data_IF_362525779792
#
_entry.id   IF_362525779792
#
_cell.length_a   1.000
_cell.length_b   1.000
_cell.length_c   1.000
_cell.angle_alpha   90.00
_cell.angle_beta   90.00
_cell.angle_gamma   90.00
#
_symmetry.space_group_name_H-M   'P 1'
#
loop_
_entity.id
_entity.type
_entity.pdbx_description
1 polymer ?
#
# COMPACT_ATOMS: atom_id res chain seq x y z
N UNK A 1 -14.70 91.89 -3.57
CA UNK A 1 -15.57 90.47 -4.25
C UNK A 1 -14.43 89.70 -4.08
N UNK A 2 -14.31 89.27 -5.40
CA UNK A 2 -12.97 88.75 -6.19
C UNK A 2 -11.54 88.03 -5.34
N UNK A 3 -11.44 88.60 -4.29
CA UNK A 3 -10.30 88.09 -2.99
C UNK A 3 -10.92 87.17 -2.47
N UNK A 4 -12.58 87.14 -1.90
CA UNK A 4 -12.87 86.83 -0.83
C UNK A 4 -13.32 85.46 -1.58
N UNK A 5 -14.10 85.67 -2.74
CA UNK A 5 -14.44 84.90 -3.49
C UNK A 5 -13.25 83.28 -3.85
N UNK A 6 -11.88 83.99 -4.08
CA UNK A 6 -10.82 83.05 -4.00
C UNK A 6 -10.30 82.43 -3.50
N UNK A 7 -10.20 83.27 -1.90
CA UNK A 7 -10.13 82.88 -0.21
C UNK A 7 -10.99 81.41 0.06
N UNK A 8 -12.18 81.63 -0.21
CA UNK A 8 -12.86 80.72 -0.38
C UNK A 8 -13.36 79.44 -0.77
N UNK A 9 -13.16 78.93 -2.05
CA UNK A 9 -12.77 78.41 -3.34
C UNK A 9 -11.29 77.11 -2.53
N UNK A 10 -10.23 78.23 -2.02
CA UNK A 10 -9.52 77.76 -1.56
C UNK A 10 -9.56 76.76 -0.29
N UNK A 11 -10.14 77.57 0.42
CA UNK A 11 -10.80 76.79 1.92
C UNK A 11 -11.87 75.31 1.46
N UNK A 12 -12.21 75.77 0.51
CA UNK A 12 -13.33 74.01 -0.02
C UNK A 12 -12.29 73.25 -0.56
N UNK A 13 -11.28 73.33 -1.17
CA UNK A 13 -9.79 72.72 -2.13
C UNK A 13 -9.23 72.07 -0.88
N UNK A 14 -8.82 72.97 -0.02
CA UNK A 14 -7.74 71.82 1.14
C UNK A 14 -8.65 71.28 2.29
N UNK A 15 -9.95 71.52 2.18
CA UNK A 15 -10.95 70.79 3.04
C UNK A 15 -10.94 69.66 2.58
N UNK A 16 -10.90 69.35 0.99
CA UNK A 16 -11.71 67.88 0.11
C UNK A 16 -10.45 67.76 -0.11
N UNK A 17 -9.00 68.17 -0.16
CA UNK A 17 -7.69 67.80 0.26
C UNK A 17 -7.70 66.52 1.37
N UNK A 18 -8.20 67.56 2.77
CA UNK A 18 -8.23 66.53 4.03
C UNK A 18 -9.45 65.15 3.89
N UNK A 19 -10.23 65.68 3.45
CA UNK A 19 -11.19 64.58 2.82
C UNK A 19 -10.69 63.22 2.41
N UNK A 20 -10.35 63.28 1.41
CA UNK A 20 -9.30 62.89 0.32
C UNK A 20 -8.15 61.90 1.22
N UNK A 21 -7.41 62.59 1.62
CA UNK A 21 -6.59 62.38 2.77
C UNK A 21 -6.87 61.31 4.23
N UNK A 22 -7.79 61.69 4.61
CA UNK A 22 -8.46 60.81 5.13
C UNK A 22 -9.27 58.93 4.03
N UNK A 23 -9.90 59.51 3.00
CA UNK A 23 -9.98 58.38 2.98
C UNK A 23 -9.13 57.51 2.00
N UNK A 24 -8.10 57.84 1.34
CA UNK A 24 -7.39 57.37 1.00
C UNK A 24 -6.39 56.08 2.49
N UNK A 25 -5.93 57.12 3.34
CA UNK A 25 -6.12 56.53 4.58
C UNK A 25 -6.67 54.95 4.85
N UNK A 26 -7.74 55.67 5.37
CA UNK A 26 -8.63 54.02 5.36
C UNK A 26 -8.57 53.54 4.18
N UNK A 27 -8.57 53.09 2.80
CA UNK A 27 -8.61 52.22 1.92
C UNK A 27 -7.45 51.34 1.66
N UNK A 28 -6.28 52.47 1.99
CA UNK A 28 -4.65 51.90 1.90
C UNK A 28 -4.63 50.57 3.65
N UNK A 29 -4.73 51.86 4.13
CA UNK A 29 -4.09 51.17 5.67
C UNK A 29 -5.24 50.00 6.31
N UNK A 30 -6.41 50.06 6.05
CA UNK A 30 -7.78 49.47 6.13
C UNK A 30 -7.97 48.20 5.51
N UNK A 31 -8.60 48.62 4.03
CA UNK A 31 -9.53 47.95 3.45
C UNK A 31 -8.41 46.64 2.54
N UNK A 32 -7.30 47.55 2.04
CA UNK A 32 -6.24 46.93 0.75
C UNK A 32 -5.64 45.94 1.36
N UNK A 33 -5.37 46.61 3.12
CA UNK A 33 -4.76 45.46 3.58
C UNK A 33 -5.35 44.20 4.06
N UNK A 34 -6.22 44.24 4.49
CA UNK A 34 -7.20 43.42 4.93
C UNK A 34 -7.97 41.95 3.44
N UNK A 35 -7.90 43.28 2.26
CA UNK A 35 -8.04 42.29 1.16
C UNK A 35 -7.01 41.57 0.85
N UNK A 36 -6.03 42.24 0.52
CA UNK A 36 -5.00 41.18 0.03
C UNK A 36 -4.20 40.66 1.21
N UNK A 37 -4.50 40.21 2.72
CA UNK A 37 -4.40 39.40 3.52
C UNK A 37 -5.81 38.17 3.59
N UNK A 38 -6.44 38.38 2.89
CA UNK A 38 -7.34 37.48 2.53
C UNK A 38 -7.70 36.72 1.39
N UNK A 39 -6.73 37.10 0.52
CA UNK A 39 -6.32 36.80 -0.79
C UNK A 39 -5.27 36.02 -0.91
N UNK A 40 -3.79 36.44 -0.06
CA UNK A 40 -2.81 35.67 0.05
C UNK A 40 -3.36 34.70 1.03
N UNK A 41 -3.99 34.49 1.85
CA UNK A 41 -4.60 33.36 2.80
C UNK A 41 -5.39 32.31 2.24
N UNK A 42 -6.33 32.58 1.48
CA UNK A 42 -6.82 31.77 0.69
C UNK A 42 -6.24 31.17 -0.86
N UNK A 43 -5.10 32.15 -1.69
CA UNK A 43 -4.11 31.14 -2.24
C UNK A 43 -3.06 30.39 -1.71
N UNK A 44 -2.63 30.34 -0.53
CA UNK A 44 -2.13 29.19 0.64
C UNK A 44 -2.68 28.28 0.75
N UNK A 45 -4.25 28.65 1.17
CA UNK A 45 -4.82 27.25 1.68
C UNK A 45 -5.51 26.55 0.38
N UNK A 46 -5.25 27.15 -0.97
CA UNK A 46 -5.69 26.23 -1.88
C UNK A 46 -4.43 25.58 -1.89
N UNK A 47 -3.24 26.11 -2.22
CA UNK A 47 -1.96 25.33 -2.74
C UNK A 47 -2.05 24.33 -1.73
N UNK A 48 -1.84 24.55 -0.67
CA UNK A 48 -2.38 23.44 0.82
C UNK A 48 -3.36 21.88 0.47
N UNK A 49 -4.56 22.73 0.45
CA UNK A 49 -5.54 21.61 0.15
C UNK A 49 -4.92 21.08 -1.24
N UNK A 50 -4.51 21.34 -2.46
CA UNK A 50 -4.04 20.58 -3.87
C UNK A 50 -3.00 19.37 -3.20
N UNK A 51 -1.67 19.93 -2.58
CA UNK A 51 -0.75 19.24 -2.02
C UNK A 51 -1.24 17.90 -1.31
N UNK A 52 -2.43 18.51 -0.27
CA UNK A 52 -2.95 17.57 0.40
C UNK A 52 -3.97 16.30 0.05
N UNK A 53 -4.22 16.88 -1.25
CA UNK A 53 -4.98 16.01 -2.33
C UNK A 53 -4.72 15.21 -3.36
N UNK A 54 -2.93 15.07 -3.26
CA UNK A 54 -2.36 14.43 -4.17
C UNK A 54 -1.68 13.58 -3.40
N UNK A 55 -1.37 13.69 -2.15
CA UNK A 55 -0.55 12.91 -0.83
C UNK A 55 -1.65 11.55 -0.62
N UNK A 56 -3.41 12.25 -0.40
CA UNK A 56 -4.21 11.26 -0.37
C UNK A 56 -4.40 10.46 -1.18
N UNK A 57 -4.70 10.74 -2.92
CA UNK A 57 -4.62 9.90 -4.05
C UNK A 57 -3.89 9.23 -3.99
N UNK A 58 -2.49 9.55 -3.97
CA UNK A 58 -1.00 8.31 -3.65
C UNK A 58 -1.19 7.58 -3.14
N UNK A 59 -1.54 8.27 -1.55
CA UNK A 59 -2.05 7.01 -0.59
C UNK A 59 -2.64 5.53 -0.80
N UNK A 60 -4.11 6.38 -1.39
CA UNK A 60 -5.20 5.58 -1.79
C UNK A 60 -4.56 4.68 -2.47
N UNK A 61 -4.12 5.37 -4.12
CA UNK A 61 -3.54 4.08 -5.19
C UNK A 61 -2.25 3.34 -4.66
N UNK A 62 -2.01 3.36 -3.37
CA UNK A 62 -0.75 2.33 -2.94
C UNK A 62 -1.61 1.59 -2.17
N UNK A 63 -2.10 2.22 -1.74
CA UNK A 63 -3.89 0.42 -0.82
C UNK A 63 -4.16 0.14 -1.17
N UNK A 64 -4.57 0.48 -2.47
CA UNK A 64 -5.21 -0.13 -3.59
C UNK A 64 -4.49 -1.47 -4.25
N UNK A 65 -3.28 -0.92 -4.56
CA UNK A 65 -2.29 -1.83 -5.38
C UNK A 65 -1.93 -2.68 -4.35
N UNK A 66 -1.94 -2.72 -3.18
CA UNK A 66 -1.56 -3.76 -2.08
C UNK A 66 -2.82 -4.71 -1.48
N UNK A 67 -3.97 -4.49 -1.86
CA UNK A 67 -4.86 -4.94 -1.70
C UNK A 67 -5.15 -5.85 -2.99
N UNK A 68 -5.04 -5.43 -4.03
CA UNK A 68 -4.44 -6.56 -5.07
C UNK A 68 -3.36 -7.44 -5.22
N UNK A 69 -2.33 -7.34 -4.84
CA UNK A 69 -1.26 -8.02 -4.32
C UNK A 69 -1.78 -9.23 -3.25
N UNK A 70 -2.28 -8.34 -2.30
CA UNK A 70 -2.85 -10.17 -1.23
C UNK A 70 -3.52 -10.56 -1.79
N UNK A 71 -4.66 -10.29 -2.80
CA UNK A 71 -5.74 -11.35 -3.54
C UNK A 71 -5.12 -12.07 -4.81
N UNK A 72 -4.20 -12.06 -5.51
CA UNK A 72 -3.46 -12.59 -6.02
C UNK A 72 -2.72 -13.85 -5.52
N UNK A 73 -2.13 -12.73 -4.11
CA UNK A 73 -1.00 -14.17 -3.23
C UNK A 73 -2.07 -15.41 -2.77
N UNK A 74 -3.75 -14.33 -2.51
CA UNK A 74 -3.88 -15.77 -1.64
C UNK A 74 -4.68 -16.42 -2.76
N UNK A 75 -5.07 -16.12 -4.19
CA UNK A 75 -5.24 -16.98 -5.23
C UNK A 75 -4.48 -17.94 -5.39
N UNK A 76 -3.14 -17.43 -5.89
CA UNK A 76 -2.20 -17.97 -6.15
C UNK A 76 -1.75 -19.25 -4.67
N UNK A 77 -1.88 -19.36 -3.58
CA UNK A 77 -1.75 -20.39 -2.96
C UNK A 77 -3.19 -21.30 -2.51
N UNK A 78 -4.06 -20.75 -2.52
CA UNK A 78 -5.76 -21.48 -3.26
C UNK A 78 -5.56 -22.34 -4.10
N UNK A 79 -4.72 -22.34 -5.32
CA UNK A 79 -4.58 -23.03 -6.54
C UNK A 79 -3.40 -24.52 -6.28
N UNK A 80 -2.65 -23.62 -5.47
CA UNK A 80 -1.79 -24.64 -5.01
C UNK A 80 -1.80 -26.03 -3.88
N UNK A 81 -2.88 -25.56 -3.16
CA UNK A 81 -3.00 -26.46 -2.25
C UNK A 81 -3.43 -27.38 -2.52
N UNK A 82 -4.30 -27.61 -3.34
CA UNK A 82 -4.91 -29.05 -4.28
C UNK A 82 -4.13 -29.81 -4.60
N UNK A 83 -2.87 -29.24 -5.47
CA UNK A 83 -2.21 -29.90 -6.22
C UNK A 83 -0.95 -30.86 -5.26
N UNK A 84 -0.94 -29.63 -4.29
CA UNK A 84 -0.02 -30.64 -3.00
C UNK A 84 -1.10 -31.61 -2.24
N UNK A 85 -1.87 -31.44 -2.27
CA UNK A 85 -3.45 -32.64 -1.59
C UNK A 85 -3.29 -33.39 -2.63
N UNK A 86 -3.24 -33.86 -3.93
CA UNK A 86 -3.01 -34.46 -4.86
C UNK A 86 -1.93 -35.52 -5.00
N UNK A 87 -0.54 -35.03 -4.28
CA UNK A 87 0.58 -34.86 -4.43
C UNK A 87 0.55 -36.09 -3.06
N UNK A 88 0.23 -35.59 -1.88
CA UNK A 88 0.15 -36.19 -0.92
C UNK A 88 -0.45 -37.66 -0.83
N UNK A 89 -1.71 -37.29 -1.51
CA UNK A 89 -2.73 -38.96 -1.87
C UNK A 89 -1.68 -39.69 -2.66
N UNK A 90 -0.85 -39.15 -3.76
CA UNK A 90 -0.34 -40.40 -4.56
C UNK A 90 1.17 -40.70 -3.20
N UNK A 91 1.75 -40.04 -2.61
CA UNK A 91 2.82 -39.97 -1.99
C UNK A 91 2.13 -41.20 -0.93
N UNK A 92 1.19 -41.30 -0.26
CA UNK A 92 0.85 -42.09 0.51
C UNK A 92 0.11 -43.51 -0.20
N UNK A 93 -0.19 -43.24 -0.95
CA UNK A 93 -0.87 -44.92 -2.04
C UNK A 93 0.43 -45.63 -2.24
N UNK A 94 1.41 -44.75 -2.60
CA UNK A 94 3.37 -45.24 -2.53
C UNK A 94 3.78 -45.86 -1.26
N UNK A 95 3.56 -45.17 -0.34
CA UNK A 95 3.89 -45.65 1.36
C UNK A 95 2.86 -46.93 1.68
N UNK A 96 2.01 -46.96 1.23
CA UNK A 96 0.99 -48.22 1.25
C UNK A 96 1.72 -48.80 0.65
N UNK A 97 1.62 -49.24 -0.30
CA UNK A 97 2.66 -50.14 -1.62
C UNK A 97 4.00 -50.74 -1.07
N UNK A 98 4.69 -49.62 -0.93
CA UNK A 98 6.62 -50.02 -0.18
C UNK A 98 6.28 -50.65 1.11
N UNK A 99 5.43 -50.31 2.10
CA UNK A 99 4.84 -50.90 3.41
C UNK A 99 4.30 -52.55 3.18
N UNK A 100 3.84 -52.83 2.11
CA UNK A 100 3.63 -54.48 1.68
C UNK A 100 4.61 -55.17 0.98
N UNK A 101 5.54 -54.25 0.17
CA UNK A 101 6.98 -54.86 -0.29
C UNK A 101 8.13 -55.45 0.82
N UNK A 102 7.27 -54.35 1.94
CA UNK A 102 9.10 -54.58 3.01
C UNK A 102 8.38 -55.59 3.52
N UNK A 103 6.83 -55.95 4.01
CA UNK A 103 6.56 -57.30 4.62
C UNK A 103 6.21 -58.29 4.06
N UNK A 104 6.20 -58.30 2.76
CA UNK A 104 6.86 -59.71 2.02
C UNK A 104 8.16 -60.03 1.69
N UNK A 105 9.27 -58.76 1.75
CA UNK A 105 10.53 -59.33 1.87
C UNK A 105 10.95 -59.79 3.16
N UNK A 106 10.48 -59.23 4.44
CA UNK A 106 10.57 -59.71 5.54
C UNK A 106 10.21 -60.88 5.72
N UNK A 107 9.42 -61.43 5.38
CA UNK A 107 8.89 -62.87 5.38
C UNK A 107 9.28 -63.76 4.32
N UNK A 108 10.20 -63.54 3.56
CA UNK A 108 11.26 -64.12 2.62
C UNK A 108 12.24 -64.38 3.47
N UNK A 109 12.78 -63.15 3.75
CA UNK A 109 14.04 -63.23 4.73
C UNK A 109 13.89 -64.17 6.20
N UNK A 110 12.63 -64.45 6.79
CA UNK A 110 12.70 -65.29 7.72
C UNK A 110 12.92 -66.90 6.91
N UNK A 111 12.22 -66.82 5.95
CA UNK A 111 11.89 -68.28 5.16
C UNK A 111 13.40 -68.59 5.25
N UNK A 112 14.03 -67.83 3.94
CA UNK A 112 15.76 -67.87 3.46
C UNK A 112 16.67 -68.39 5.19
N UNK A 113 16.42 -67.32 6.45
CA UNK A 113 17.26 -67.36 7.67
C UNK A 113 16.77 -68.93 7.71
N UNK A 114 15.17 -69.56 8.02
CA UNK A 114 15.08 -70.75 8.22
C UNK A 114 16.10 -71.93 7.81
N UNK A 115 15.76 -71.86 6.41
CA UNK A 115 15.99 -72.68 5.16
C UNK A 115 18.68 -72.57 5.37
N UNK A 116 18.48 -71.45 5.89
CA UNK A 116 20.05 -71.73 5.97
C UNK A 116 20.58 -72.42 7.51
N UNK A 117 19.88 -72.23 8.96
CA UNK A 117 19.87 -72.96 9.70
C UNK A 117 19.61 -74.18 9.58
N UNK A 118 18.73 -75.00 8.35
CA UNK A 118 18.47 -76.54 8.26
C UNK A 118 19.50 -77.21 7.19
N UNK A 119 20.32 -75.92 6.40
CA UNK A 119 21.11 -76.58 5.95
C UNK A 119 22.46 -76.90 6.22
N UNK A 120 22.89 -75.76 7.29
CA UNK A 120 23.84 -75.75 8.13
C UNK A 120 23.75 -77.29 8.81
N UNK A 121 23.10 -77.16 9.77
CA UNK A 121 22.77 -78.68 10.16
C UNK A 121 22.98 -80.29 9.77
N UNK A 122 22.67 -79.67 7.95
CA UNK A 122 23.00 -81.10 6.90
C UNK A 122 24.44 -81.05 6.65
N UNK A 123 24.87 -79.39 6.45
CA UNK A 123 26.57 -79.70 6.09
C UNK A 123 27.33 -80.01 7.34
N UNK A 124 27.19 -80.30 8.41
CA UNK A 124 27.81 -80.31 9.68
C UNK A 124 27.74 -81.72 9.56
N UNK A 125 26.86 -82.60 8.73
CA UNK A 125 26.61 -84.06 8.91
C UNK A 125 26.80 -84.88 7.87
N UNK A 126 26.71 -84.58 6.75
CA UNK A 126 27.04 -84.74 5.40
C UNK A 126 27.54 -83.84 4.84
N UNK A 127 28.34 -83.23 4.56
CA UNK A 127 29.31 -82.17 3.89
C UNK A 127 28.90 -81.84 2.47
N UNK A 128 27.53 -81.43 2.42
CA UNK A 128 27.16 -81.12 1.38
C UNK A 128 27.34 -79.41 1.39
N UNK A 129 27.80 -78.75 0.49
CA UNK A 129 28.18 -77.17 0.26
C UNK A 129 27.56 -76.11 0.11
N UNK A 130 27.13 -76.82 -1.31
CA UNK A 130 26.93 -76.21 -2.40
C UNK A 130 25.44 -75.37 -2.55
N UNK A 131 24.49 -75.95 -1.85
CA UNK A 131 23.27 -75.74 -1.68
C UNK A 131 23.08 -74.80 -0.72
N UNK A 132 23.65 -74.76 0.07
CA UNK A 132 24.01 -73.58 1.25
C UNK A 132 24.69 -72.41 0.73
N UNK A 133 25.46 -72.59 0.01
CA UNK A 133 26.51 -71.00 -0.64
C UNK A 133 25.30 -70.55 -1.81
N UNK A 134 24.29 -70.98 -2.17
CA UNK A 134 23.08 -70.32 -3.05
C UNK A 134 21.94 -69.50 -2.28
N UNK A 135 21.75 -70.54 -1.03
CA UNK A 135 20.83 -69.65 -0.15
C UNK A 135 21.21 -68.66 1.10
N UNK A 136 22.91 -68.88 0.83
CA UNK A 136 23.49 -67.71 1.45
C UNK A 136 23.30 -66.30 0.75
N UNK A 137 23.77 -66.46 -0.60
CA UNK A 137 23.78 -65.24 -1.27
C UNK A 137 22.28 -64.94 -1.57
N UNK A 138 21.20 -65.81 -1.75
CA UNK A 138 20.06 -65.56 -1.77
C UNK A 138 19.45 -64.35 -0.77
N UNK A 139 19.67 -64.99 0.78
CA UNK A 139 19.76 -64.12 1.89
C UNK A 139 19.62 -62.85 2.01
N UNK A 140 21.35 -62.57 1.21
CA UNK A 140 21.86 -61.41 1.68
C UNK A 140 21.59 -60.51 0.45
N UNK A 141 21.61 -61.17 -0.43
CA UNK A 141 20.40 -60.33 -1.76
C UNK A 141 19.06 -59.22 -1.31
N UNK A 142 18.37 -60.47 -0.21
CA UNK A 142 16.89 -59.71 0.39
C UNK A 142 17.33 -58.92 0.65
N UNK A 143 18.36 -59.17 2.40
CA UNK A 143 18.71 -57.91 3.20
C UNK A 143 19.00 -56.88 2.65
N UNK A 144 19.81 -56.95 1.45
CA UNK A 144 19.99 -55.57 0.77
C UNK A 144 18.71 -54.81 0.22
N UNK A 145 18.04 -55.46 -0.52
CA UNK A 145 16.44 -55.47 -1.06
C UNK A 145 15.96 -54.91 -0.24
N UNK A 146 15.83 -55.28 1.34
CA UNK A 146 14.99 -54.83 2.26
C UNK A 146 15.73 -53.29 2.89
N UNK A 147 16.62 -52.92 3.22
CA UNK A 147 17.65 -52.18 3.39
C UNK A 147 17.21 -50.82 2.23
N UNK A 148 16.88 -51.11 1.16
CA UNK A 148 17.03 -50.41 0.11
C UNK A 148 15.43 -49.90 0.09
N UNK A 149 14.33 -50.87 0.64
CA UNK A 149 13.22 -50.92 0.68
C UNK A 149 12.92 -49.85 1.75
N UNK A 150 13.47 -49.77 3.25
CA UNK A 150 13.57 -49.28 3.90
C UNK A 150 13.81 -47.52 3.89
N UNK A 151 14.66 -47.52 3.31
CA UNK A 151 15.54 -46.17 2.93
C UNK A 151 14.51 -45.28 2.05
N UNK A 152 13.86 -46.14 1.12
CA UNK A 152 13.25 -45.33 0.17
C UNK A 152 11.57 -45.28 1.01
N UNK A 153 11.13 -45.98 1.53
CA UNK A 153 9.85 -45.57 2.50
C UNK A 153 10.03 -44.48 3.56
N UNK A 154 11.04 -44.18 4.33
CA UNK A 154 11.35 -43.30 4.80
C UNK A 154 11.79 -41.83 4.08
N UNK A 155 12.40 -41.81 2.96
CA UNK A 155 11.87 -40.43 2.12
C UNK A 155 10.69 -40.19 1.79
N UNK A 156 10.48 -41.02 1.39
CA UNK A 156 9.09 -40.50 1.04
C UNK A 156 8.10 -40.13 2.13
N UNK A 157 8.33 -40.71 3.38
CA UNK A 157 7.65 -40.21 4.42
C UNK A 157 8.31 -38.64 5.02
N UNK A 158 9.34 -38.61 4.74
CA UNK A 158 9.88 -37.62 5.06
C UNK A 158 8.92 -36.25 3.57
N UNK A 159 9.16 -36.57 2.55
CA UNK A 159 8.60 -35.76 1.43
C UNK A 159 7.06 -35.31 2.02
N UNK A 160 6.40 -36.65 2.61
CA UNK A 160 5.20 -35.99 2.93
C UNK A 160 5.07 -34.74 4.17
N UNK A 161 5.30 -35.39 5.33
CA UNK A 161 5.39 -34.44 6.53
C UNK A 161 6.15 -32.63 5.68
N UNK A 162 7.22 -32.97 4.75
CA UNK A 162 7.21 -31.50 4.12
C UNK A 162 6.45 -30.75 3.24
N UNK A 163 5.54 -31.45 2.82
CA UNK A 163 4.58 -31.52 2.20
C UNK A 163 2.83 -30.74 2.51
N UNK A 164 3.46 -31.38 4.14
CA UNK A 164 2.23 -31.19 5.09
C UNK A 164 2.29 -30.03 5.54
N UNK A 165 3.83 -29.72 5.89
CA UNK A 165 4.41 -28.50 6.51
C UNK A 165 3.46 -27.25 5.75
N UNK A 166 4.08 -27.45 4.53
CA UNK A 166 3.79 -26.12 3.34
C UNK A 166 2.39 -26.16 3.27
N UNK A 167 1.38 -26.98 3.04
CA UNK A 167 0.35 -26.51 3.00
C UNK A 167 -0.46 -26.19 4.26
N UNK A 168 0.32 -26.47 5.28
CA UNK A 168 -0.05 -25.55 6.46
C UNK A 168 0.62 -24.44 6.77
N UNK A 169 1.46 -24.12 6.66
CA UNK A 169 2.07 -22.49 6.21
C UNK A 169 1.36 -22.09 5.41
N UNK A 170 0.76 -22.37 4.34
CA UNK A 170 -0.14 -21.50 3.07
C UNK A 170 -1.18 -21.19 3.53
N UNK A 171 -1.87 -22.39 4.24
CA UNK A 171 -3.60 -22.22 5.07
C UNK A 171 -3.42 -21.05 6.24
N UNK A 172 -2.04 -20.85 7.00
CA UNK A 172 -1.97 -19.46 7.72
C UNK A 172 -1.29 -18.66 7.21
N UNK A 173 -0.58 -18.25 5.96
CA UNK A 173 -1.23 -17.24 5.21
C UNK A 173 -2.37 -16.27 4.59
N UNK A 174 -2.68 -17.62 4.12
CA UNK A 174 -3.63 -17.01 3.69
C UNK A 174 -4.95 -16.82 4.65
N UNK A 175 -4.90 -17.35 5.99
CA UNK A 175 -5.99 -16.51 7.08
C UNK A 175 -5.54 -15.44 7.28
N UNK A 176 -3.94 -15.52 7.52
CA UNK A 176 -3.73 -14.14 7.72
C UNK A 176 -4.23 -13.11 6.95
N UNK A 177 -4.07 -13.63 5.43
CA UNK A 177 -4.14 -12.08 4.84
C UNK A 177 -5.71 -11.90 4.60
N UNK A 178 -6.55 -13.19 4.64
CA UNK A 178 -7.29 -13.02 4.83
C UNK A 178 -8.51 -11.52 5.98
N UNK A 179 -7.45 -12.01 6.93
CA UNK A 179 -7.90 -11.12 8.00
C UNK A 179 -7.14 -9.66 8.20
N UNK A 180 -6.09 -9.36 6.87
CA UNK A 180 -5.30 -8.16 7.12
C UNK A 180 -6.62 -7.20 5.76
N UNK A 181 -7.27 -8.00 5.12
CA UNK A 181 -7.42 -7.44 3.77
C UNK A 181 -9.01 -6.86 4.04
N UNK A 182 -9.73 -6.51 5.35
CA UNK A 182 -10.89 -5.89 5.26
C UNK A 182 -10.28 -4.57 6.02
N UNK A 183 -8.97 -5.30 6.47
CA UNK A 183 -8.52 -3.55 7.29
C UNK A 183 -8.05 -2.72 6.50
N UNK A 184 -7.15 -3.31 5.33
CA UNK A 184 -7.11 -2.14 4.40
C UNK A 184 -7.90 -1.44 3.33
N UNK A 185 -9.17 -2.52 3.47
CA UNK A 185 -10.61 -1.96 2.34
C UNK A 185 -10.84 -1.16 3.15
N UNK A 186 -11.17 -0.83 4.59
CA UNK A 186 -11.72 -0.11 5.84
C UNK A 186 -10.86 1.80 5.85
N UNK A 187 -9.55 1.12 5.58
CA UNK A 187 -8.63 2.28 5.36
C UNK A 187 -8.54 3.22 3.73
N UNK A 188 -8.83 2.30 2.81
CA UNK A 188 -9.32 2.43 1.67
C UNK A 188 -10.34 3.83 1.25
N UNK A 189 -11.69 2.97 1.86
CA UNK A 189 -12.84 3.71 2.35
C UNK A 189 -12.82 5.04 2.53
N UNK A 190 -12.33 4.78 3.93
CA UNK A 190 -11.47 6.36 4.60
C UNK A 190 -10.69 7.15 4.08
N UNK A 191 -9.50 6.69 3.12
CA UNK A 191 -9.05 7.33 2.48
C UNK A 191 -10.26 8.40 1.32
N UNK A 192 -10.49 7.46 0.68
CA UNK A 192 -12.06 8.11 -0.57
C UNK A 192 -12.55 9.01 0.13
N UNK A 193 -12.80 9.36 1.59
CA UNK A 193 -14.36 10.21 1.79
C UNK A 193 -12.99 11.16 2.30
N UNK A 194 -12.35 11.30 2.35
CA UNK A 194 -10.89 12.37 3.17
C UNK A 194 -11.02 12.81 1.27
N UNK A 195 -10.17 12.05 0.48
CA UNK A 195 -10.04 12.84 -1.34
C UNK A 195 -11.64 13.49 -1.23
N UNK A 196 -12.88 13.18 -1.20
CA UNK A 196 -13.98 13.69 -1.76
C UNK A 196 -14.57 15.04 -1.02
N UNK A 197 -14.01 15.05 0.21
CA UNK A 197 -14.08 16.22 1.19
C UNK A 197 -13.39 17.29 0.60
N UNK A 198 -11.62 17.11 0.44
CA UNK A 198 -10.74 17.77 0.16
C UNK A 198 -11.09 18.31 -1.41
N UNK A 199 -11.99 17.53 -2.24
CA UNK A 199 -12.39 18.33 -3.72
C UNK A 199 -13.27 19.42 -3.50
N UNK A 200 -14.30 18.80 -2.68
CA UNK A 200 -15.36 19.75 -2.50
C UNK A 200 -14.56 21.00 -1.73
N UNK A 201 -13.38 21.00 -1.10
CA UNK A 201 -13.41 22.10 -0.09
C UNK A 201 -12.03 22.84 -1.62
N UNK A 202 -11.58 22.33 -2.21
CA UNK A 202 -11.19 23.06 -3.62
C UNK A 202 -12.01 23.41 -4.80
N UNK A 203 -13.31 22.60 -4.98
CA UNK A 203 -13.98 23.75 -5.69
C UNK A 203 -14.56 24.97 -4.92
N UNK A 204 -14.52 24.80 -3.81
CA UNK A 204 -14.93 25.67 -3.01
C UNK A 204 -13.95 27.26 -2.73
N UNK A 205 -12.56 26.51 -2.75
CA UNK A 205 -11.40 27.63 -2.93
C UNK A 205 -11.10 28.60 -4.19
N UNK A 206 -11.61 27.10 -4.66
CA UNK A 206 -11.40 27.66 -6.29
C UNK A 206 -11.99 29.02 -7.03
N UNK A 207 -13.38 29.28 -6.39
CA UNK A 207 -14.52 29.79 -6.79
C UNK A 207 -14.47 30.95 -6.20
N UNK A 208 -13.79 31.24 -4.66
CA UNK A 208 -12.89 32.28 -3.65
C UNK A 208 -12.57 33.16 -4.04
N UNK A 209 -11.48 32.24 -4.25
CA UNK A 209 -10.09 33.18 -5.11
C UNK A 209 -9.83 33.99 -6.11
N UNK A 210 -10.88 34.04 -7.21
CA UNK A 210 -10.84 35.10 -8.05
C UNK A 210 -11.79 35.87 -7.50
N UNK A 211 -12.78 35.87 -6.95
CA UNK A 211 -13.49 37.28 -6.11
C UNK A 211 -12.73 37.86 -5.33
N UNK A 212 -11.98 37.21 -4.70
CA UNK A 212 -10.73 37.98 -3.50
C UNK A 212 -9.78 38.82 -4.42
N UNK A 213 -9.20 38.17 -5.20
CA UNK A 213 -8.43 38.49 -6.63
C UNK A 213 -9.10 39.99 -6.98
N UNK A 214 -10.26 39.89 -7.17
CA UNK A 214 -10.79 40.93 -8.22
C UNK A 214 -10.92 42.01 -7.48
N UNK A 215 -12.07 42.00 -6.11
CA UNK A 215 -11.87 42.92 -4.95
C UNK A 215 -10.68 43.62 -4.21
N UNK A 216 -9.68 42.69 -4.40
CA UNK A 216 -7.70 43.97 -3.80
C UNK A 216 -8.01 44.62 -5.44
N UNK A 217 -7.53 43.96 -6.35
CA UNK A 217 -7.27 44.45 -8.03
C UNK A 217 -8.31 45.77 -7.56
N UNK A 218 -9.46 46.08 -7.84
CA UNK A 218 -10.63 47.27 -7.58
C UNK A 218 -10.35 47.91 -6.55
N UNK A 219 -9.60 47.73 -5.58
CA UNK A 219 -9.44 48.80 -4.03
C UNK A 219 -7.89 49.11 -4.66
N UNK A 220 -7.60 48.57 -5.34
CA UNK A 220 -6.17 49.19 -5.79
C UNK A 220 -6.16 50.54 -6.89
N UNK A 221 -7.06 49.78 -7.89
CA UNK A 221 -8.17 50.92 -8.68
C UNK A 221 -8.18 52.44 -7.76
N UNK A 222 -8.91 52.25 -6.72
CA UNK A 222 -9.62 53.10 -6.14
C UNK A 222 -8.39 53.87 -5.32
N UNK A 223 -7.42 53.46 -4.95
CA UNK A 223 -6.46 53.91 -4.60
C UNK A 223 -5.60 54.52 -5.25
N UNK A 224 -5.18 54.31 -6.55
CA UNK A 224 -4.43 54.97 -7.61
C UNK A 224 -5.64 56.34 -8.11
N UNK A 225 -6.87 56.00 -8.03
CA UNK A 225 -8.09 57.38 -8.58
C UNK A 225 -7.79 58.45 -7.36
N UNK A 226 -8.03 57.69 -6.27
CA UNK A 226 -7.77 58.99 -5.22
C UNK A 226 -6.70 59.74 -5.34
N UNK A 227 -5.25 58.94 -5.30
CA UNK A 227 -4.07 59.77 -4.98
C UNK A 227 -3.96 60.64 -6.55
N UNK A 228 -4.31 60.32 -7.85
CA UNK A 228 -4.52 61.19 -9.12
C UNK A 228 -5.44 62.52 -8.28
N UNK A 229 -6.47 62.35 -7.97
CA UNK A 229 -7.34 63.51 -7.43
C UNK A 229 -7.04 64.95 -6.47
N UNK A 230 -5.87 63.67 -5.64
CA UNK A 230 -4.99 64.69 -4.54
C UNK A 230 -4.08 65.41 -5.49
N UNK A 231 -3.13 64.56 -5.94
CA UNK A 231 -2.00 65.74 -6.70
C UNK A 231 -2.90 66.30 -7.87
N UNK A 232 -3.60 66.42 -8.61
CA UNK A 232 -4.30 67.59 -9.20
C UNK A 232 -4.73 68.53 -8.11
N UNK A 233 -5.59 68.38 -6.95
CA UNK A 233 -6.10 69.25 -5.99
C UNK A 233 -4.84 70.18 -5.68
N UNK A 234 -3.61 69.51 -5.10
CA UNK A 234 -2.12 69.72 -4.60
C UNK A 234 -1.48 70.78 -5.83
N UNK A 235 -1.97 70.40 -6.76
CA UNK A 235 -1.28 71.71 -8.22
C UNK A 235 -2.20 72.55 -8.38
N UNK A 236 -3.37 72.62 -8.44
CA UNK A 236 -4.82 73.77 -8.21
C UNK A 236 -4.21 74.49 -6.92
N UNK A 237 -4.17 74.12 -5.85
CA UNK A 237 -3.62 74.59 -4.57
C UNK A 237 -2.39 75.53 -4.95
N UNK A 238 -1.42 75.01 -5.15
CA UNK A 238 -0.37 75.75 -5.49
C UNK A 238 -0.22 76.69 -6.57
N UNK A 239 -0.74 76.31 -7.55
CA UNK A 239 -0.73 77.55 -8.66
C UNK A 239 -1.82 78.60 -8.22
N UNK A 240 -3.25 78.98 -7.69
CA UNK A 240 -3.69 79.40 -7.03
C UNK A 240 -3.12 80.38 -5.86
N UNK A 241 -1.96 80.14 -5.84
CA UNK A 241 -1.37 81.27 -4.58
C UNK A 241 -0.17 81.68 -5.39
N UNK A 242 -0.19 81.86 -6.87
CA UNK A 242 0.71 82.45 -7.17
C UNK A 242 -0.20 83.63 -8.24
#
# INVERSE_FOLDING_TARGET
MERIARLLQKEDAEQRLRELHMQLNELVNHELSLAHSRWVNSKMSLEQCERRLQQEEHAYKELDGRIEKIEHEIKSMKEQIPRLQDELKTLNERVELRQKRISALQEDEQRLLAALEDLENKALTKGETHELTKVRNAYFEKQLALTVAKMFLAKDKQTITAIQNQIENYRGEIARMEREKPQLEQQLLEKHKTIESLKNWLKQLRKEEPELRSRKEALEKQVQKIQAEIKELEEKIRCGKT
#
